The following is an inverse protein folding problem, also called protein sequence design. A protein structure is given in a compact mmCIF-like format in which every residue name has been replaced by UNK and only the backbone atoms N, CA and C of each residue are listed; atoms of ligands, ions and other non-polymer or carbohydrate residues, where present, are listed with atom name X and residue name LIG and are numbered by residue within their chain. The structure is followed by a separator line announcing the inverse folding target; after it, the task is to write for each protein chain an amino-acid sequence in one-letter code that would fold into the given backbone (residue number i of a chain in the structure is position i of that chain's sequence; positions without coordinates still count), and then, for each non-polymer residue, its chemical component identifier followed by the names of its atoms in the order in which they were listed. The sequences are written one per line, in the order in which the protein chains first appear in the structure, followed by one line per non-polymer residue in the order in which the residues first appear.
data_IF_679466490762
#
_entry.id   IF_679466490762
#
_cell.length_a   1.000
_cell.length_b   1.000
_cell.length_c   1.000
_cell.angle_alpha   90.00
_cell.angle_beta   90.00
_cell.angle_gamma   90.00
#
_symmetry.space_group_name_H-M   'P 1'
#
loop_
_entity.id
_entity.type
_entity.pdbx_description
1 polymer ?
#
# COMPACT_ATOMS: atom_id res chain seq x y z
N UNK A 1 35.69 16.84 -33.27
CA UNK A 1 34.68 16.32 -32.22
C UNK A 1 33.85 17.29 -31.58
N UNK A 2 32.44 18.13 -32.12
CA UNK A 2 31.96 18.61 -31.56
C UNK A 2 30.64 18.51 -30.35
N UNK A 3 30.12 18.91 -29.13
CA UNK A 3 29.14 18.34 -28.11
C UNK A 3 28.23 17.92 -28.75
N UNK A 4 27.91 16.78 -28.20
CA UNK A 4 26.46 15.68 -27.93
C UNK A 4 25.58 17.02 -27.82
N UNK A 5 24.78 17.58 -28.26
CA UNK A 5 23.36 18.32 -28.31
C UNK A 5 22.73 17.35 -27.59
N UNK A 6 22.52 17.66 -26.39
CA UNK A 6 21.15 16.55 -25.17
C UNK A 6 20.03 17.18 -25.59
N UNK A 7 19.00 16.54 -26.91
CA UNK A 7 17.70 16.41 -27.02
C UNK A 7 16.93 16.44 -25.69
N UNK A 8 16.70 17.64 -25.30
CA UNK A 8 15.30 17.48 -24.07
C UNK A 8 13.77 16.60 -24.39
N UNK A 9 13.73 15.84 -23.84
CA UNK A 9 12.20 14.99 -23.90
C UNK A 9 11.57 15.90 -23.79
N UNK A 10 10.34 15.99 -24.93
CA UNK A 10 8.96 16.82 -24.95
C UNK A 10 8.49 16.24 -24.23
N UNK A 11 7.65 17.03 -22.82
CA UNK A 11 6.37 16.95 -21.77
C UNK A 11 5.56 16.09 -22.66
N UNK A 12 5.15 15.14 -21.78
CA UNK A 12 4.05 14.32 -21.93
C UNK A 12 3.14 14.73 -22.00
N UNK A 13 1.84 14.46 -22.57
CA UNK A 13 0.48 15.52 -22.70
C UNK A 13 -0.14 14.57 -21.17
N UNK A 14 -0.88 16.20 -20.94
CA UNK A 14 -1.37 15.88 -19.68
C UNK A 14 -2.60 14.57 -19.63
N UNK A 15 -2.44 13.71 -18.85
CA UNK A 15 -3.31 12.77 -18.45
C UNK A 15 -5.01 13.46 -18.61
N UNK A 16 -5.83 12.78 -19.39
CA UNK A 16 -7.26 13.40 -19.36
C UNK A 16 -7.73 13.27 -17.64
N UNK A 17 -8.63 13.91 -17.30
CA UNK A 17 -9.43 14.21 -16.04
C UNK A 17 -10.27 12.72 -15.71
N UNK A 18 -9.80 11.74 -14.80
CA UNK A 18 -10.54 10.81 -14.69
C UNK A 18 -11.59 11.13 -14.45
N UNK A 19 -12.60 10.57 -14.76
CA UNK A 19 -14.16 10.92 -14.87
C UNK A 19 -14.31 10.47 -13.84
N UNK A 20 -14.82 10.05 -12.35
CA UNK A 20 -15.46 9.93 -11.45
C UNK A 20 -17.09 9.47 -11.45
N UNK A 21 -17.50 10.14 -12.97
CA UNK A 21 -18.92 10.19 -13.60
C UNK A 21 -19.95 10.39 -12.01
N UNK A 22 -21.21 10.91 -12.93
CA UNK A 22 -22.29 11.29 -11.05
C UNK A 22 -22.45 10.16 -10.14
N UNK A 23 -21.93 10.19 -9.07
CA UNK A 23 -22.64 9.11 -8.23
C UNK A 23 -24.02 9.42 -8.26
N UNK A 24 -24.96 8.49 -8.40
CA UNK A 24 -26.15 8.29 -8.65
C UNK A 24 -26.41 8.54 -7.29
N UNK A 25 -27.25 9.48 -6.63
CA UNK A 25 -27.71 9.42 -5.61
C UNK A 25 -28.89 8.65 -4.95
N UNK A 26 -29.37 7.91 -6.00
CA UNK A 26 -30.75 7.26 -6.16
C UNK A 26 -30.57 5.59 -5.91
N UNK A 27 -29.40 4.84 -5.88
CA UNK A 27 -28.75 3.58 -5.97
C UNK A 27 -28.52 3.13 -4.22
N UNK A 28 -30.15 2.85 -3.80
CA UNK A 28 -30.01 1.52 -2.74
C UNK A 28 -29.19 0.84 -2.60
N UNK A 29 -27.89 1.05 -2.13
CA UNK A 29 -26.76 -0.04 -2.44
C UNK A 29 -27.36 -1.21 -1.47
N UNK A 30 -27.83 -2.04 -2.03
CA UNK A 30 -27.67 -3.80 -1.28
C UNK A 30 -26.15 -3.70 -0.82
N UNK A 31 -26.14 -4.25 0.83
CA UNK A 31 -24.94 -4.52 1.01
C UNK A 31 -23.69 -4.68 -0.27
N UNK A 32 -23.13 -4.04 -0.54
CA UNK A 32 -22.13 -4.55 -0.99
C UNK A 32 -20.72 -5.41 -0.76
N UNK A 33 -21.10 -6.78 -0.77
CA UNK A 33 -20.48 -7.73 -0.17
C UNK A 33 -18.95 -7.33 -0.02
N UNK A 34 -18.38 -7.00 0.96
CA UNK A 34 -16.49 -6.36 1.11
C UNK A 34 -16.15 -8.00 1.42
N UNK A 35 -14.99 -7.83 0.36
CA UNK A 35 -13.78 -8.61 0.26
C UNK A 35 -13.72 -9.02 1.29
N UNK A 36 -13.29 -10.80 1.75
CA UNK A 36 -12.52 -10.96 2.60
C UNK A 36 -11.50 -11.60 2.46
N UNK A 37 -10.42 -11.27 3.51
CA UNK A 37 -9.05 -11.70 3.05
C UNK A 37 -8.81 -13.70 3.86
N UNK A 38 -8.14 -14.53 3.46
CA UNK A 38 -7.86 -15.45 4.30
C UNK A 38 -8.19 -15.27 5.38
N UNK A 39 -8.56 -16.01 6.21
CA UNK A 39 -8.71 -15.93 8.01
C UNK A 39 -7.26 -16.43 8.38
N UNK A 40 -7.14 -15.48 9.12
CA UNK A 40 -5.88 -15.57 10.37
C UNK A 40 -5.29 -16.97 10.76
N UNK A 41 -3.77 -17.00 10.53
CA UNK A 41 -3.71 -18.38 10.78
C UNK A 41 -3.60 -19.43 9.73
N UNK A 42 -4.07 -19.39 8.66
CA UNK A 42 -4.53 -20.15 7.37
C UNK A 42 -3.33 -20.03 6.52
N UNK A 43 -2.37 -19.57 7.08
CA UNK A 43 -1.02 -19.62 6.06
C UNK A 43 -0.57 -20.79 5.62
N UNK A 44 -0.56 -21.50 4.49
CA UNK A 44 0.37 -22.77 3.91
C UNK A 44 1.47 -23.33 5.19
N UNK A 45 1.52 -24.68 4.80
CA UNK A 45 2.84 -25.40 5.99
C UNK A 45 3.89 -25.87 4.99
N UNK A 46 4.41 -24.63 4.39
CA UNK A 46 5.49 -24.68 3.90
C UNK A 46 6.13 -23.02 3.77
N UNK A 47 7.65 -23.10 2.85
CA UNK A 47 8.54 -22.03 3.00
C UNK A 47 7.93 -20.49 1.97
N UNK A 48 6.71 -20.73 1.84
CA UNK A 48 5.76 -19.68 1.40
C UNK A 48 5.09 -19.15 2.31
N UNK A 49 4.20 -20.20 3.38
CA UNK A 49 3.41 -19.74 4.59
C UNK A 49 4.98 -19.14 5.71
N UNK A 50 6.04 -19.79 5.26
CA UNK A 50 6.64 -19.24 6.56
C UNK A 50 6.87 -17.81 6.34
N UNK A 51 7.27 -17.56 5.15
CA UNK A 51 7.40 -15.79 4.44
C UNK A 51 5.86 -15.13 5.07
N UNK A 52 4.92 -15.91 5.19
CA UNK A 52 3.82 -15.08 5.03
C UNK A 52 3.90 -14.88 6.70
N UNK A 53 3.83 -15.73 7.10
CA UNK A 53 3.94 -15.52 9.26
C UNK A 53 4.86 -14.54 9.32
N UNK A 54 6.01 -14.51 8.52
CA UNK A 54 7.07 -13.68 8.81
C UNK A 54 6.70 -12.04 8.29
N UNK A 55 5.99 -12.27 7.06
CA UNK A 55 5.05 -10.66 6.80
C UNK A 55 4.27 -9.82 7.95
N UNK A 56 3.58 -10.92 7.99
CA UNK A 56 2.56 -10.53 9.22
C UNK A 56 3.23 -10.14 10.64
N UNK A 57 4.54 -10.73 10.95
CA UNK A 57 5.06 -10.61 12.47
C UNK A 57 5.83 -9.20 12.03
N UNK A 58 6.30 -8.69 11.07
CA UNK A 58 7.05 -7.29 10.78
C UNK A 58 6.12 -6.40 10.23
N UNK A 59 4.36 -6.36 9.58
CA UNK A 59 3.82 -5.79 9.62
C UNK A 59 3.44 -4.88 10.93
N UNK A 60 2.62 -5.92 11.74
CA UNK A 60 2.51 -5.89 13.32
C UNK A 60 3.39 -4.85 13.79
N UNK A 61 4.59 -5.48 14.23
CA UNK A 61 5.60 -4.89 14.76
C UNK A 61 6.81 -4.09 14.06
N UNK A 62 6.12 -3.73 13.13
CA UNK A 62 7.40 -2.79 12.34
C UNK A 62 8.73 -2.30 12.84
N UNK A 63 8.57 -1.74 13.82
CA UNK A 63 9.77 -0.81 14.54
C UNK A 63 10.40 -1.71 16.15
N UNK A 64 9.55 -2.93 16.13
CA UNK A 64 9.91 -3.51 17.40
C UNK A 64 10.63 -4.96 16.88
N UNK A 65 10.19 -5.20 15.50
CA UNK A 65 10.89 -6.66 14.65
C UNK A 65 12.27 -6.92 14.51
N UNK A 66 13.19 -7.75 15.03
CA UNK A 66 14.44 -7.77 14.96
C UNK A 66 14.81 -7.51 13.04
N UNK A 67 14.19 -7.93 11.70
CA UNK A 67 14.76 -7.70 10.85
C UNK A 67 14.03 -6.27 10.12
N UNK A 68 13.30 -6.24 10.81
CA UNK A 68 12.40 -4.32 10.41
C UNK A 68 12.62 -3.20 11.35
N UNK A 69 13.09 -2.91 12.69
CA UNK A 69 13.47 -2.09 13.21
C UNK A 69 14.46 -1.29 12.75
N UNK A 70 15.63 -1.68 12.59
CA UNK A 70 17.02 -1.20 11.82
C UNK A 70 16.67 0.07 10.58
N UNK A 71 15.45 -0.49 9.98
CA UNK A 71 15.15 0.65 8.76
C UNK A 71 13.58 1.74 9.13
N UNK A 72 13.45 1.50 11.13
CA UNK A 72 12.23 2.18 11.35
C UNK A 72 13.16 3.53 12.07
N UNK A 73 12.89 4.74 11.80
CA UNK A 73 13.48 6.00 12.75
C UNK A 73 12.20 6.34 13.81
N UNK A 74 10.92 5.97 13.75
CA UNK A 74 10.63 6.17 14.72
C UNK A 74 9.52 5.11 15.38
N UNK A 75 8.29 4.99 16.26
CA UNK A 75 7.56 3.95 16.36
C UNK A 75 6.20 3.43 15.49
N UNK A 76 6.22 4.04 14.33
CA UNK A 76 5.49 3.41 13.27
C UNK A 76 5.43 2.03 12.87
N UNK A 77 4.01 1.39 12.86
CA UNK A 77 4.01 0.17 12.01
C UNK A 77 3.26 0.30 10.77
N UNK A 78 2.98 -0.68 10.17
CA UNK A 78 2.40 -0.62 9.13
C UNK A 78 0.70 -0.84 9.59
N UNK A 79 0.63 -1.42 10.47
CA UNK A 79 -1.00 -1.61 11.20
C UNK A 79 -1.40 -0.65 11.64
N UNK A 80 -0.22 0.13 12.11
CA UNK A 80 -0.76 2.03 12.44
C UNK A 80 -1.73 2.89 11.40
N UNK A 81 -1.29 2.28 10.04
CA UNK A 81 -2.52 3.17 9.43
C UNK A 81 -3.11 1.98 8.72
N UNK A 82 -2.74 0.33 8.67
CA UNK A 82 -3.34 -0.43 7.91
C UNK A 82 -3.97 -1.36 9.20
N UNK A 83 -5.41 -0.89 9.64
CA UNK A 83 -6.27 -1.59 10.47
C UNK A 83 -5.65 -3.17 10.36
N UNK A 84 -5.83 -3.80 11.46
CA UNK A 84 -6.36 -5.21 11.90
C UNK A 84 -5.45 -5.92 10.52
N UNK A 85 -4.38 -5.70 11.28
CA UNK A 85 -2.65 -6.10 10.08
C UNK A 85 -3.11 -5.88 8.70
N UNK A 86 -3.84 -5.01 8.14
CA UNK A 86 -4.18 -4.42 7.03
C UNK A 86 -5.21 -5.18 6.21
N UNK A 87 -6.14 -6.44 6.87
CA UNK A 87 -7.43 -6.68 6.89
C UNK A 87 -8.45 -6.16 6.84
N UNK A 88 -8.83 -4.77 7.66
CA UNK A 88 -9.98 -3.89 7.70
C UNK A 88 -10.30 -3.60 6.51
N UNK A 89 -11.59 -3.75 6.44
CA UNK A 89 -12.16 -2.84 5.06
C UNK A 89 -12.52 -1.45 5.58
N UNK A 90 -12.55 -0.52 4.69
CA UNK A 90 -12.71 0.74 5.28
C UNK A 90 -10.98 1.48 5.96
N UNK A 91 -10.14 0.50 6.16
CA UNK A 91 -9.07 1.45 6.79
C UNK A 91 -7.77 1.19 5.84
N UNK A 92 -8.02 0.98 4.07
CA UNK A 92 -6.79 1.24 2.99
C UNK A 92 -5.97 -0.05 3.63
N UNK A 93 -7.24 -1.33 3.31
CA UNK A 93 -6.68 -2.71 3.63
C UNK A 93 -5.35 -3.16 2.48
N UNK A 94 -4.65 -3.82 2.72
CA UNK A 94 -3.82 -4.10 2.12
C UNK A 94 -3.91 -5.04 1.32
N UNK A 95 -5.43 -5.97 0.75
CA UNK A 95 -5.67 -6.88 -0.07
C UNK A 95 -5.79 -5.93 -1.42
N UNK A 96 -5.82 -4.84 -1.02
CA UNK A 96 -6.42 -3.91 -1.91
C UNK A 96 -5.81 -2.73 -2.56
N UNK A 97 -4.69 -3.01 -1.87
CA UNK A 97 -3.47 -1.98 -2.35
C UNK A 97 -2.47 -3.02 -3.88
N UNK A 98 -2.96 -4.28 -3.14
CA UNK A 98 -1.76 -6.17 -4.28
C UNK A 98 -2.50 -5.71 -5.25
N UNK A 99 -4.06 -5.57 -5.68
CA UNK A 99 -4.53 -5.65 -6.69
C UNK A 99 -4.45 -4.22 -7.59
N UNK A 100 -4.19 -3.48 -7.07
CA UNK A 100 -4.04 -1.88 -7.41
C UNK A 100 -2.72 -1.31 -8.13
N UNK A 101 -2.29 -2.19 -7.72
CA UNK A 101 -0.35 -1.96 -8.37
C UNK A 101 0.30 -3.27 -9.10
N UNK A 102 0.74 -2.31 -10.34
CA UNK A 102 1.37 -0.95 -10.37
C UNK A 102 0.35 -0.26 -10.68
N UNK A 103 0.85 1.21 -10.07
CA UNK A 103 -0.03 2.32 -10.35
C UNK A 103 0.91 3.72 -10.50
N UNK A 104 0.07 4.27 -10.99
CA UNK A 104 0.54 5.92 -11.03
C UNK A 104 0.22 6.31 -10.08
N UNK A 105 1.17 7.32 -9.31
CA UNK A 105 1.04 8.46 -8.60
C UNK A 105 1.24 9.76 -8.45
N UNK A 106 0.64 10.50 -8.15
CA UNK A 106 0.27 11.78 -8.32
C UNK A 106 1.43 12.82 -7.60
N UNK A 107 1.71 12.26 -6.38
CA UNK A 107 2.95 12.38 -5.26
C UNK A 107 4.32 12.61 -5.97
N UNK A 108 4.50 11.58 -7.08
CA UNK A 108 5.95 11.59 -7.30
C UNK A 108 5.85 11.38 -8.92
N UNK A 109 4.67 11.55 -9.49
CA UNK A 109 4.31 11.89 -11.16
C UNK A 109 5.20 10.88 -12.02
N UNK A 110 5.09 9.52 -11.02
CA UNK A 110 5.17 8.26 -12.01
C UNK A 110 4.65 6.82 -11.28
N UNK A 111 4.47 5.92 -12.50
CA UNK A 111 4.22 4.42 -11.81
C UNK A 111 4.89 3.77 -10.95
N UNK A 112 4.64 3.29 -9.63
CA UNK A 112 5.30 2.65 -8.73
C UNK A 112 4.67 1.24 -8.99
N UNK A 113 5.42 0.26 -8.68
CA UNK A 113 5.11 -0.82 -8.05
C UNK A 113 5.12 -0.99 -6.89
N UNK A 114 4.03 -1.78 -6.31
CA UNK A 114 4.07 -2.31 -5.07
C UNK A 114 5.03 -2.30 -3.91
N UNK A 115 6.15 -2.85 -4.29
CA UNK A 115 7.70 -3.22 -3.60
C UNK A 115 7.83 -1.39 -3.35
N UNK A 116 7.93 -0.48 -4.55
CA UNK A 116 7.99 0.61 -4.44
C UNK A 116 7.08 1.73 -3.27
N UNK A 117 6.30 0.93 -3.67
CA UNK A 117 4.92 2.26 -2.22
C UNK A 117 5.28 1.41 -0.95
N UNK A 118 5.91 0.21 -0.68
CA UNK A 118 6.31 0.00 1.04
C UNK A 118 7.57 0.94 0.79
N UNK A 119 8.79 0.48 0.35
CA UNK A 119 9.55 1.19 0.36
C UNK A 119 9.36 2.73 0.50
N UNK A 120 8.62 3.34 0.57
CA UNK A 120 7.86 4.94 0.45
C UNK A 120 7.35 4.69 1.68
N UNK A 121 6.49 3.77 2.30
CA UNK A 121 6.26 3.91 3.56
C UNK A 121 7.14 3.94 4.77
N UNK A 122 8.36 3.17 4.42
CA UNK A 122 9.40 2.95 5.47
C UNK A 122 10.01 4.60 5.33
N UNK A 123 10.33 5.40 3.80
CA UNK A 123 11.28 6.50 3.64
C UNK A 123 10.34 7.51 4.37
N UNK A 124 9.04 7.40 4.22
CA UNK A 124 8.46 8.61 4.41
C UNK A 124 7.78 8.79 6.15
N UNK A 125 6.87 7.29 6.26
CA UNK A 125 5.99 7.56 7.43
C UNK A 125 6.45 6.90 8.62
N UNK A 126 7.61 6.14 8.04
CA UNK A 126 8.67 5.50 9.20
C UNK A 126 9.94 6.17 9.64
N UNK A 127 10.37 7.40 8.72
CA UNK A 127 11.40 7.96 9.07
C UNK A 127 12.65 7.31 9.05
N UNK A 128 12.87 6.34 7.71
CA UNK A 128 13.83 5.69 7.21
C UNK A 128 15.49 6.17 7.56
N UNK A 129 15.70 7.86 7.08
CA UNK A 129 16.43 8.27 7.08
C UNK A 129 16.74 8.41 8.44
N UNK A 130 16.34 8.96 9.29
CA UNK A 130 16.81 8.63 11.01
C UNK A 130 16.94 7.66 11.46
N UNK A 131 16.67 6.50 10.99
CA UNK A 131 17.28 5.29 11.37
C UNK A 131 18.57 4.88 11.49
N UNK A 132 18.71 3.56 12.35
CA UNK A 132 19.71 3.06 12.50
C UNK A 132 20.92 2.34 11.10
N UNK A 133 20.12 2.15 9.76
CA UNK A 133 20.38 2.24 8.74
C UNK A 133 20.89 3.28 8.01
N UNK A 134 19.87 4.18 8.19
CA UNK A 134 19.87 5.69 7.01
C UNK A 134 18.93 5.77 5.70
N UNK A 135 18.12 4.19 5.72
CA UNK A 135 17.86 4.33 4.44
C UNK A 135 16.70 2.91 4.55
N UNK A 136 15.85 3.23 3.77
CA UNK A 136 14.48 1.95 3.69
C UNK A 136 14.58 0.94 3.33
N UNK A 137 14.70 -0.42 3.49
CA UNK A 137 14.75 -1.83 3.32
C UNK A 137 15.05 -1.78 1.51
N UNK A 138 15.97 -2.45 0.91
CA UNK A 138 16.48 -3.01 -0.27
C UNK A 138 15.21 -3.70 -0.88
N UNK A 139 15.21 -3.43 -2.46
CA UNK A 139 13.68 -4.30 -3.11
C UNK A 139 13.75 -5.87 -2.62
N UNK A 140 14.69 -6.42 -3.08
CA UNK A 140 15.01 -7.86 -2.48
C UNK A 140 15.64 -8.20 -0.98
N UNK A 141 15.29 -7.32 0.05
CA UNK A 141 15.87 -7.78 1.25
C UNK A 141 14.87 -8.94 1.58
N UNK A 142 15.22 -9.51 3.01
CA UNK A 142 14.40 -10.52 3.51
C UNK A 142 12.82 -9.79 3.99
N UNK A 143 13.00 -9.02 4.61
CA UNK A 143 11.95 -7.79 4.92
C UNK A 143 10.94 -7.21 3.73
N UNK A 144 11.77 -6.70 2.75
CA UNK A 144 10.45 -6.47 1.47
C UNK A 144 9.39 -7.85 1.29
N UNK A 145 10.19 -8.93 0.94
CA UNK A 145 10.06 -10.08 0.30
C UNK A 145 8.76 -11.07 1.54
N UNK A 146 9.27 -10.64 2.64
CA UNK A 146 8.41 -11.27 3.61
C UNK A 146 6.81 -10.14 3.70
N UNK A 147 6.95 -9.50 3.71
CA UNK A 147 5.84 -8.05 3.65
C UNK A 147 4.91 -8.23 2.75
N UNK A 148 5.83 -8.25 1.33
CA UNK A 148 4.90 -8.75 -0.69
C UNK A 148 4.31 -9.95 -0.07
N UNK A 149 5.20 -10.73 0.58
CA UNK A 149 4.20 -12.26 0.97
C UNK A 149 3.16 -12.46 1.56
N UNK A 150 2.91 -11.54 2.74
CA UNK A 150 1.88 -11.44 3.21
C UNK A 150 0.80 -10.49 2.42
N UNK A 151 1.34 -9.41 2.17
CA UNK A 151 0.31 -8.67 1.45
C UNK A 151 -0.35 -9.27 0.03
N UNK A 152 0.29 -10.15 -0.84
CA UNK A 152 0.20 -11.36 -1.66
C UNK A 152 -1.23 -12.32 -1.08
N UNK A 153 -0.92 -12.83 -0.58
CA UNK A 153 -1.38 -13.86 0.52
C UNK A 153 -2.96 -13.38 1.21
N UNK A 154 -3.02 -11.83 1.56
CA UNK A 154 -4.18 -11.17 2.12
C UNK A 154 -5.17 -11.45 0.81
N UNK A 155 -4.36 -10.65 -0.71
CA UNK A 155 -5.28 -10.83 -1.79
C UNK A 155 -5.55 -11.78 -2.56
N UNK A 156 -5.45 -12.99 -1.40
CA UNK A 156 -5.82 -14.56 -2.50
C UNK A 156 -7.32 -14.39 -3.02
N UNK A 157 -7.81 -14.77 -3.91
CA UNK A 157 -9.01 -14.17 -4.72
C UNK A 157 -9.34 -13.10 -4.73
N UNK A 158 -9.13 -11.94 -4.94
CA UNK A 158 -9.55 -10.50 -5.09
C UNK A 158 -8.91 -10.07 -6.52
N UNK A 159 -10.01 -9.64 -6.87
CA UNK A 159 -9.49 -9.34 -8.62
C UNK A 159 -8.64 -8.38 -9.30
N UNK A 160 -7.64 -8.94 -9.57
CA UNK A 160 -6.46 -8.01 -9.87
C UNK A 160 -6.69 -7.33 -10.69
N UNK A 161 -6.24 -6.08 -10.55
CA UNK A 161 -6.22 -4.25 -11.47
C UNK A 161 -7.65 -4.04 -11.06
N UNK A 162 -8.76 -4.66 -10.59
CA UNK A 162 -9.62 -3.86 -10.01
C UNK A 162 -9.45 -2.65 -8.95
N UNK A 163 -9.67 -1.62 -9.19
CA UNK A 163 -9.22 -1.14 -8.39
C UNK A 163 -10.66 0.38 -7.69
N UNK A 164 -11.94 -0.52 -8.00
CA UNK A 164 -12.86 0.15 -7.56
C UNK A 164 -13.66 -0.64 -6.43
N UNK A 165 -12.94 -1.86 -5.94
CA UNK A 165 -13.25 -3.09 -5.12
C UNK A 165 -13.68 -2.05 -3.66
N UNK A 166 -15.30 -1.97 -3.59
CA UNK A 166 -15.70 -2.18 -2.12
C UNK A 166 -14.75 -1.77 -0.74
N UNK A 167 -14.92 -0.61 0.28
CA UNK A 167 -13.77 -0.92 1.58
C UNK A 167 -12.23 -0.90 0.98
N UNK A 168 -11.80 -0.18 -0.06
CA UNK A 168 -10.41 -0.39 -0.33
C UNK A 168 -10.02 0.98 0.43
N UNK A 169 -10.25 1.84 0.54
CA UNK A 169 -10.24 3.17 0.97
C UNK A 169 -10.52 3.40 2.38
N UNK A 170 -10.31 4.57 2.88
CA UNK A 170 -10.94 5.34 3.94
C UNK A 170 -12.20 5.85 3.93
N UNK A 171 -13.07 6.06 4.72
CA UNK A 171 -14.45 6.54 4.34
C UNK A 171 -14.35 7.38 3.91
N UNK A 172 -15.13 8.20 3.03
CA UNK A 172 -15.25 9.58 2.83
C UNK A 172 -15.95 10.39 4.10
N UNK A 173 -14.81 11.49 4.44
CA UNK A 173 -15.36 12.16 5.41
C UNK A 173 -16.50 13.10 5.50
N UNK A 174 -17.40 12.91 6.29
CA UNK A 174 -19.00 14.01 6.00
C UNK A 174 -17.86 15.64 5.95
N UNK A 175 -18.57 16.07 4.89
CA UNK A 175 -18.60 17.22 4.98
C UNK A 175 -18.25 18.20 6.37
N UNK A 176 -17.33 18.85 6.23
CA UNK A 176 -17.14 19.69 7.29
C UNK A 176 -18.55 20.76 8.09
N UNK A 177 -18.81 20.19 9.35
CA UNK A 177 -20.20 20.72 9.64
C UNK A 177 -19.90 22.09 9.30
N UNK A 178 -20.82 22.96 8.70
CA UNK A 178 -21.05 24.55 8.64
C UNK A 178 -20.77 24.90 10.05
N UNK A 179 -19.51 25.84 10.40
CA UNK A 179 -19.20 26.90 11.40
C UNK A 179 -18.51 25.97 12.09
N UNK A 180 -17.11 25.54 11.46
CA UNK A 180 -15.64 25.36 12.04
C UNK A 180 -15.06 26.48 10.84
N UNK A 181 -15.05 27.78 10.86
CA UNK A 181 -14.20 28.50 10.45
C UNK A 181 -12.97 29.12 11.43
#
# INVERSE_FOLDING_TARGET
IGPAQTQAAAPLPASPPIDHGPVDPGRSQGAEELFQPPARGTAPNDPMGDAIRRGEAIFVGTYSHPESARYVGNTQTCEGCHLDAGRLAGAAPMWAAWVAYPAFRTKDHRINSIVERIQGCFTYSMNAPASAVGHAPEADSATLVALQSYIYWLATGAPTGDTRMPGRGYPALDPTPQGFD
#
